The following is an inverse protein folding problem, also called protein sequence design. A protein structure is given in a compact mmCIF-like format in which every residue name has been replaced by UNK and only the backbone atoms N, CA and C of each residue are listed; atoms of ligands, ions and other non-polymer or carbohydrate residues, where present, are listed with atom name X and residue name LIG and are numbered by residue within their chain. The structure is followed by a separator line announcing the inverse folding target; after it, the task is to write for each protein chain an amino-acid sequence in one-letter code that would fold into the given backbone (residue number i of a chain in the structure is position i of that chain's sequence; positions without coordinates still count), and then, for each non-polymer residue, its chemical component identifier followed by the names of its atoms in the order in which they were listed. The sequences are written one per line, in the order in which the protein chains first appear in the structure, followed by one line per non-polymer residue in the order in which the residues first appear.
data_IF_835096945363
#
_entry.id   IF_835096945363
#
_cell.length_a   1.000
_cell.length_b   1.000
_cell.length_c   1.000
_cell.angle_alpha   90.00
_cell.angle_beta   90.00
_cell.angle_gamma   90.00
#
_symmetry.space_group_name_H-M   'P 1'
#
loop_
_entity.id
_entity.type
_entity.pdbx_description
1 polymer ?
#
# COMPACT_ATOMS: atom_id res chain seq x y z
N UNK A 1 24.93 4.15 23.23
CA UNK A 1 24.40 3.61 21.93
C UNK A 1 24.12 4.76 20.85
N UNK A 2 24.77 5.31 20.41
CA UNK A 2 24.54 5.94 19.09
C UNK A 2 23.37 5.39 18.26
N UNK A 3 22.24 5.76 18.19
CA UNK A 3 21.65 5.15 17.05
C UNK A 3 21.77 6.16 15.71
N UNK A 4 23.00 6.07 15.24
CA UNK A 4 22.33 6.58 14.00
C UNK A 4 21.25 6.11 13.10
N UNK A 5 20.76 7.63 12.74
CA UNK A 5 19.30 7.24 12.36
C UNK A 5 19.48 7.74 10.81
N UNK A 6 19.53 6.17 10.41
CA UNK A 6 19.39 6.42 8.73
C UNK A 6 18.64 7.30 7.92
N UNK A 7 19.53 8.80 7.66
CA UNK A 7 18.73 9.83 7.30
C UNK A 7 18.27 9.32 5.48
N UNK A 8 17.66 9.96 4.99
CA UNK A 8 17.00 9.09 3.80
C UNK A 8 18.35 10.41 2.59
N UNK A 9 18.88 10.30 2.04
CA UNK A 9 19.40 11.14 0.75
C UNK A 9 18.90 11.15 -0.23
N UNK A 10 18.26 12.59 -0.50
CA UNK A 10 17.39 13.10 -1.94
C UNK A 10 17.99 13.40 -2.71
N UNK A 11 18.05 12.71 -3.87
CA UNK A 11 19.02 13.32 -4.95
C UNK A 11 18.75 14.19 -5.82
N UNK A 12 17.41 14.14 -6.61
CA UNK A 12 16.61 14.89 -7.14
C UNK A 12 15.46 15.61 -6.56
N UNK A 13 15.06 16.84 -7.12
CA UNK A 13 14.65 17.66 -6.86
C UNK A 13 13.03 17.41 -7.09
N UNK A 14 12.22 17.18 -5.68
CA UNK A 14 11.12 16.78 -5.69
C UNK A 14 10.57 17.58 -4.95
N UNK A 15 8.85 17.76 -5.37
CA UNK A 15 7.58 18.61 -5.19
C UNK A 15 7.51 19.03 -3.46
N UNK A 16 8.23 17.70 -2.42
CA UNK A 16 7.41 17.45 -1.24
C UNK A 16 8.90 17.25 -0.66
N UNK A 17 8.92 18.28 0.62
CA UNK A 17 9.78 17.39 1.79
C UNK A 17 9.65 15.99 2.36
N UNK A 18 10.40 15.61 2.82
CA UNK A 18 10.11 14.40 4.02
C UNK A 18 9.74 14.89 4.91
N UNK A 19 9.87 16.02 5.36
CA UNK A 19 8.71 16.33 6.91
C UNK A 19 7.49 16.66 6.43
N UNK A 20 7.06 16.95 5.24
CA UNK A 20 5.77 17.06 4.68
C UNK A 20 5.01 15.62 4.57
N UNK A 21 6.00 14.36 3.97
CA UNK A 21 5.33 13.28 4.00
C UNK A 21 5.38 12.34 5.43
N UNK A 22 6.42 13.00 6.42
CA UNK A 22 5.77 12.47 8.17
C UNK A 22 4.47 13.25 8.87
N UNK A 23 4.29 14.07 8.00
CA UNK A 23 3.01 14.39 8.47
C UNK A 23 1.29 13.82 8.06
N UNK A 24 1.66 12.89 7.05
CA UNK A 24 0.07 12.40 5.91
C UNK A 24 0.53 10.56 6.49
N UNK A 25 -1.22 10.47 6.57
CA UNK A 25 -1.31 9.04 7.37
C UNK A 25 -0.24 8.24 6.35
N UNK A 26 -1.14 7.31 7.01
CA UNK A 26 -0.35 5.52 5.88
C UNK A 26 -0.99 5.19 4.89
N UNK A 27 -2.42 5.85 4.82
CA UNK A 27 -3.03 5.53 3.41
C UNK A 27 -3.18 6.43 2.82
N UNK A 28 -3.06 7.89 3.07
CA UNK A 28 -2.31 8.77 2.20
C UNK A 28 -0.65 8.30 1.22
N UNK A 29 -0.46 7.61 2.09
CA UNK A 29 1.14 7.73 1.61
C UNK A 29 1.20 6.32 0.66
N UNK A 30 0.46 5.39 0.93
CA UNK A 30 -0.29 3.98 0.00
C UNK A 30 -0.13 4.20 -1.35
N UNK A 31 -1.82 5.51 -1.06
CA UNK A 31 -2.55 5.90 -2.39
C UNK A 31 -1.38 6.69 -3.45
N UNK A 32 -0.75 7.44 -2.87
CA UNK A 32 0.43 8.09 -3.48
C UNK A 32 1.92 7.20 -4.00
N UNK A 33 1.93 6.07 -3.58
CA UNK A 33 2.83 5.29 -4.40
C UNK A 33 1.91 4.47 -5.71
N UNK A 34 0.99 4.20 -5.37
CA UNK A 34 -0.17 3.32 -6.11
C UNK A 34 -0.30 4.51 -7.73
N UNK A 35 -0.56 5.86 -7.24
CA UNK A 35 -0.51 7.10 -8.19
C UNK A 35 0.42 7.11 -9.01
N UNK A 36 2.06 7.20 -8.60
CA UNK A 36 3.13 7.17 -8.87
C UNK A 36 3.66 6.05 -9.88
N UNK A 37 3.53 4.63 -9.14
CA UNK A 37 3.41 3.69 -10.48
C UNK A 37 2.65 3.86 -11.80
N UNK A 38 1.40 3.48 -11.24
CA UNK A 38 0.51 4.69 -12.69
C UNK A 38 0.95 5.14 -13.44
N UNK A 39 1.60 6.24 -12.85
CA UNK A 39 1.89 7.45 -14.11
C UNK A 39 3.60 7.24 -14.58
N UNK A 40 4.42 6.26 -13.89
CA UNK A 40 5.13 5.35 -14.29
C UNK A 40 4.92 4.60 -15.38
N UNK A 41 4.15 3.94 -15.32
CA UNK A 41 3.49 2.95 -16.41
C UNK A 41 3.31 3.40 -17.76
N UNK A 42 2.57 4.53 -17.76
CA UNK A 42 2.04 5.57 -18.67
C UNK A 42 3.34 6.17 -19.36
N UNK A 43 4.04 6.88 -18.70
CA UNK A 43 5.12 7.23 -19.41
C UNK A 43 5.84 5.99 -19.92
N UNK A 44 6.50 5.01 -19.44
CA UNK A 44 6.75 4.24 -19.72
C UNK A 44 6.25 3.65 -21.18
N UNK A 45 4.92 3.64 -20.78
CA UNK A 45 4.57 2.91 -22.46
C UNK A 45 4.47 4.11 -23.52
N UNK A 46 4.19 5.38 -22.93
CA UNK A 46 4.35 6.68 -24.21
C UNK A 46 5.99 6.55 -24.28
N UNK A 47 6.84 6.07 -23.87
CA UNK A 47 8.27 6.47 -24.22
C UNK A 47 8.22 5.31 -25.70
N UNK A 48 7.82 3.72 -25.23
CA UNK A 48 7.84 2.86 -26.12
C UNK A 48 6.76 2.92 -27.84
N UNK A 49 5.57 3.96 -27.52
CA UNK A 49 4.89 4.22 -28.29
C UNK A 49 6.07 5.20 -29.11
N UNK A 50 6.68 5.98 -28.80
CA UNK A 50 7.65 7.16 -29.43
C UNK A 50 8.54 6.30 -30.52
N UNK A 51 9.03 5.40 -29.66
CA UNK A 51 9.97 4.38 -30.20
C UNK A 51 9.76 3.72 -31.30
N UNK A 52 8.57 3.52 -31.58
CA UNK A 52 7.66 3.00 -32.65
C UNK A 52 7.51 4.07 -33.86
N UNK A 53 6.98 5.40 -33.43
CA UNK A 53 6.85 6.65 -34.14
C UNK A 53 7.68 7.19 -34.74
N UNK A 54 9.12 6.78 -34.11
CA UNK A 54 10.68 7.49 -34.58
C UNK A 54 11.09 6.15 -35.77
N UNK A 55 10.68 4.61 -35.60
CA UNK A 55 10.99 4.08 -36.80
C UNK A 55 10.16 3.75 -38.21
N UNK A 56 8.94 4.56 -37.56
CA UNK A 56 7.92 5.18 -38.99
C UNK A 56 8.41 6.44 -39.46
N UNK A 57 8.97 7.32 -39.13
CA UNK A 57 9.89 8.61 -39.60
C UNK A 57 9.91 8.57 -40.70
N UNK A 58 10.63 7.72 -41.08
CA UNK A 58 11.63 7.64 -41.98
C UNK A 58 13.05 8.48 -42.13
N UNK A 59 12.89 9.50 -42.94
CA UNK A 59 13.76 10.90 -43.04
C UNK A 59 13.54 11.75 -42.83
N UNK A 60 12.51 11.78 -41.75
CA UNK A 60 12.31 13.37 -40.84
C UNK A 60 13.00 13.23 -40.23
N UNK A 61 14.40 14.01 -39.88
CA UNK A 61 15.63 13.85 -38.70
C UNK A 61 14.31 14.97 -37.64
N UNK A 62 13.81 16.35 -37.83
CA UNK A 62 13.68 16.76 -37.17
C UNK A 62 12.45 16.28 -36.07
N UNK A 63 11.75 15.68 -36.64
CA UNK A 63 10.46 14.70 -35.88
C UNK A 63 11.43 14.06 -34.71
N UNK A 64 11.61 13.20 -35.46
CA UNK A 64 13.11 12.45 -34.67
C UNK A 64 13.66 12.53 -33.61
N UNK A 65 14.35 13.64 -33.94
CA UNK A 65 15.07 14.53 -32.37
C UNK A 65 14.11 14.99 -31.72
N UNK A 66 12.96 15.20 -31.80
CA UNK A 66 11.24 15.73 -31.37
C UNK A 66 11.48 14.72 -30.28
N UNK A 67 10.80 13.64 -30.80
CA UNK A 67 10.72 12.36 -30.55
C UNK A 67 11.48 12.10 -29.23
N UNK A 68 13.00 11.97 -29.40
CA UNK A 68 13.68 11.65 -28.72
C UNK A 68 14.16 12.47 -27.69
N UNK A 69 14.22 14.00 -27.51
CA UNK A 69 14.16 14.90 -26.69
C UNK A 69 13.05 14.53 -25.67
N UNK A 70 11.85 14.32 -26.00
CA UNK A 70 10.59 14.09 -25.38
C UNK A 70 11.02 12.74 -24.57
N UNK A 71 11.12 11.96 -25.13
CA UNK A 71 11.72 10.48 -24.08
C UNK A 71 12.78 10.57 -22.75
N UNK A 72 13.73 11.66 -23.30
CA UNK A 72 14.79 11.92 -22.63
C UNK A 72 13.99 12.71 -21.10
N UNK A 73 13.13 13.38 -21.22
CA UNK A 73 12.29 13.99 -20.35
C UNK A 73 11.70 13.46 -19.78
N UNK A 74 11.07 12.28 -20.34
CA UNK A 74 10.07 11.54 -19.84
C UNK A 74 11.12 10.25 -18.96
N UNK A 75 12.30 10.27 -18.95
CA UNK A 75 13.41 9.17 -18.17
C UNK A 75 13.72 10.14 -16.93
N UNK A 76 13.98 11.18 -17.04
CA UNK A 76 14.21 12.21 -16.17
C UNK A 76 13.01 12.14 -15.34
N UNK A 77 11.79 12.51 -15.26
CA UNK A 77 10.62 12.30 -15.03
C UNK A 77 10.42 10.97 -14.04
N UNK A 78 10.70 9.52 -14.67
CA UNK A 78 10.32 8.18 -14.05
C UNK A 78 11.34 8.07 -13.26
N UNK A 79 12.99 8.63 -13.17
CA UNK A 79 13.63 8.66 -12.06
C UNK A 79 13.34 9.42 -10.73
N UNK A 80 12.84 10.76 -11.24
CA UNK A 80 11.90 11.66 -10.06
C UNK A 80 11.11 10.98 -9.19
N UNK A 81 10.53 10.30 -9.96
CA UNK A 81 9.06 9.78 -9.17
C UNK A 81 9.48 8.21 -8.64
N UNK A 82 10.31 7.85 -8.93
CA UNK A 82 11.05 6.29 -8.31
C UNK A 82 11.56 6.88 -6.79
N UNK A 83 12.76 8.13 -7.19
CA UNK A 83 12.67 8.24 -5.65
C UNK A 83 12.20 8.90 -4.84
N UNK A 84 10.78 9.33 -5.42
CA UNK A 84 9.45 10.03 -4.61
C UNK A 84 8.93 8.71 -3.67
N UNK A 85 9.04 7.46 -4.54
CA UNK A 85 8.17 6.12 -3.95
C UNK A 85 9.47 5.87 -2.97
N UNK A 86 10.68 6.00 -3.04
CA UNK A 86 11.63 5.76 -1.98
C UNK A 86 11.19 6.26 -0.47
N UNK A 87 11.42 7.57 -1.08
CA UNK A 87 11.02 8.54 0.01
C UNK A 87 10.08 8.12 0.90
N UNK A 88 8.93 8.12 0.22
CA UNK A 88 7.39 7.63 0.87
C UNK A 88 7.80 6.25 1.50
N UNK A 89 8.27 5.46 1.29
CA UNK A 89 8.55 3.71 1.78
C UNK A 89 9.40 4.12 2.61
N UNK A 90 10.30 4.97 2.90
CA UNK A 90 10.68 5.02 4.29
C UNK A 90 10.55 5.87 5.11
N UNK A 91 9.75 6.88 5.18
CA UNK A 91 8.50 7.89 5.75
C UNK A 91 8.08 6.42 6.40
N UNK A 92 6.79 5.91 5.50
CA UNK A 92 6.18 4.24 6.07
C UNK A 92 6.90 3.47 6.86
N UNK A 93 8.51 3.31 6.68
CA UNK A 93 9.47 2.33 7.67
C UNK A 93 9.40 3.77 8.67
N UNK A 94 9.56 4.43 8.69
CA UNK A 94 9.73 5.15 10.12
C UNK A 94 8.75 5.13 10.88
N UNK A 95 7.80 5.81 10.44
CA UNK A 95 6.14 5.54 11.06
C UNK A 95 5.46 4.39 11.83
N UNK A 96 5.93 3.25 11.13
CA UNK A 96 5.73 1.67 11.56
C UNK A 96 6.59 1.03 12.33
N UNK A 97 7.71 1.86 12.83
CA UNK A 97 8.86 1.18 13.55
C UNK A 97 7.90 1.01 15.24
N UNK A 98 8.19 -0.34 15.86
CA UNK A 98 7.43 -0.24 17.15
C UNK A 98 7.87 0.52 18.32
N UNK A 99 9.22 1.36 18.04
CA UNK A 99 9.76 2.27 19.33
C UNK A 99 9.20 3.77 19.06
N UNK A 100 8.01 3.95 18.42
CA UNK A 100 7.93 4.94 17.54
C UNK A 100 7.70 6.22 18.18
N UNK A 101 8.89 7.04 18.43
CA UNK A 101 8.49 8.45 19.13
C UNK A 101 7.15 9.33 18.31
N UNK A 102 7.04 8.84 16.76
CA UNK A 102 6.29 9.31 16.18
C UNK A 102 4.76 8.52 16.18
N UNK A 103 4.97 7.51 16.95
CA UNK A 103 3.67 6.70 16.69
C UNK A 103 2.72 6.94 17.87
N UNK A 104 2.13 7.87 18.10
CA UNK A 104 0.88 8.18 19.00
C UNK A 104 0.34 7.06 19.42
N UNK A 105 -0.24 6.49 18.09
CA UNK A 105 -1.79 5.55 17.82
C UNK A 105 -1.44 4.41 17.97
N UNK A 106 -0.36 3.98 17.61
CA UNK A 106 0.29 2.78 18.10
C UNK A 106 1.19 2.43 19.23
N UNK A 107 0.29 2.93 20.86
CA UNK A 107 0.80 2.23 21.60
C UNK A 107 0.27 1.03 22.00
N UNK A 108 0.37 0.12 21.76
CA UNK A 108 0.24 -1.39 22.31
C UNK A 108 0.93 -1.57 23.52
N UNK A 109 -0.08 -1.37 24.27
CA UNK A 109 0.21 -1.77 25.65
C UNK A 109 0.53 -3.07 25.87
N UNK A 110 1.80 -3.31 26.14
CA UNK A 110 2.02 -4.48 26.36
C UNK A 110 1.67 -4.99 27.75
N UNK A 111 0.97 -5.49 28.33
CA UNK A 111 1.20 -5.79 29.50
C UNK A 111 2.05 -6.96 29.93
N UNK A 112 2.72 -6.40 30.81
CA UNK A 112 4.00 -7.79 31.10
C UNK A 112 3.21 -8.43 31.56
N UNK A 113 3.33 -9.72 30.92
CA UNK A 113 3.17 -11.10 32.02
C UNK A 113 4.17 -11.19 33.40
N UNK A 114 4.04 -10.77 34.28
CA UNK A 114 4.34 -11.62 35.54
C UNK A 114 3.81 -12.32 35.80
N UNK A 115 3.79 -13.39 35.20
CA UNK A 115 3.37 -14.97 35.65
C UNK A 115 3.91 -14.95 37.27
N UNK A 116 2.86 -14.50 38.21
CA UNK A 116 3.11 -15.25 39.10
C UNK A 116 2.87 -16.40 39.74
N UNK A 117 3.86 -17.18 39.95
CA UNK A 117 3.35 -18.78 40.55
C UNK A 117 2.77 -18.45 41.79
N UNK A 118 1.92 -19.57 41.43
CA UNK A 118 0.88 -20.14 42.71
C UNK A 118 -0.34 -21.23 42.44
N UNK A 119 0.13 -22.40 43.07
CA UNK A 119 -0.43 -23.58 43.21
C UNK A 119 -1.90 -24.29 43.01
N UNK A 120 -1.34 -25.24 41.96
CA UNK A 120 -1.79 -26.48 42.80
C UNK A 120 -3.40 -27.10 43.40
N UNK A 121 -4.31 -27.16 42.66
CA UNK A 121 -5.26 -28.78 43.01
C UNK A 121 -5.76 -29.05 42.00
N UNK A 122 -6.23 -30.33 41.67
CA UNK A 122 -6.80 -31.24 40.56
C UNK A 122 -8.34 -31.23 40.58
N UNK A 123 -9.21 -32.13 39.73
CA UNK A 123 -11.02 -31.94 39.67
C UNK A 123 -11.74 -32.63 40.23
N UNK A 124 -12.82 -32.13 39.55
CA UNK A 124 -14.21 -32.92 39.84
C UNK A 124 -15.05 -32.75 38.73
N UNK A 125 -15.06 -33.75 37.94
CA UNK A 125 -16.07 -34.52 37.52
C UNK A 125 -17.40 -34.49 37.81
N UNK A 126 -18.95 -34.19 37.39
CA UNK A 126 -19.96 -34.20 37.00
C UNK A 126 -20.69 -34.34 36.16
N UNK A 127 -20.95 -35.01 35.49
CA UNK A 127 -21.48 -35.86 34.27
C UNK A 127 -23.21 -36.00 35.23
N UNK A 128 -24.41 -35.41 34.57
CA UNK A 128 -26.18 -36.42 34.51
C UNK A 128 -26.86 -35.72 33.19
N UNK A 129 -27.15 -36.84 33.05
CA UNK A 129 -27.90 -36.49 31.79
C UNK A 129 -29.49 -36.29 31.70
N UNK A 130 -29.69 -36.11 30.29
CA UNK A 130 -30.86 -36.49 30.15
C UNK A 130 -32.45 -35.32 29.59
N UNK A 131 -33.04 -34.67 28.44
CA UNK A 131 -33.33 -35.86 27.20
C UNK A 131 -34.08 -34.86 26.39
N UNK A 132 -34.88 -35.77 25.57
CA UNK A 132 -35.44 -35.68 24.34
C UNK A 132 -36.01 -34.07 23.36
N UNK A 133 -35.82 -34.83 21.94
CA UNK A 133 -36.54 -34.86 21.36
C UNK A 133 -37.55 -33.94 20.27
N UNK A 134 -36.85 -34.03 19.29
CA UNK A 134 -37.64 -33.23 17.98
C UNK A 134 -38.95 -32.80 17.99
N UNK A 135 -38.57 -31.88 16.63
CA UNK A 135 -39.99 -31.92 15.78
C UNK A 135 -39.32 -31.22 14.46
N UNK A 136 -40.07 -31.43 13.26
CA UNK A 136 -40.27 -31.14 11.98
C UNK A 136 -40.99 -30.21 11.63
N UNK A 137 -40.26 -29.32 10.88
CA UNK A 137 -40.86 -28.65 9.87
C UNK A 137 -40.64 -27.47 8.37
N UNK A 138 -40.00 -27.34 7.41
CA UNK A 138 -40.28 -26.88 6.52
C UNK A 138 -41.13 -25.56 6.62
N UNK A 139 -40.05 -24.39 6.12
CA UNK A 139 -40.99 -23.51 4.59
C UNK A 139 -40.19 -22.57 4.29
N UNK A 140 -39.96 -23.48 2.62
CA UNK A 140 -39.17 -22.73 1.96
C UNK A 140 -40.61 -21.42 1.35
N UNK A 141 -40.08 -20.15 0.96
CA UNK A 141 -40.24 -18.99 0.14
C UNK A 141 -39.14 -18.22 -0.95
N UNK A 142 -39.02 -18.50 -1.99
CA UNK A 142 -40.17 -18.13 -3.06
C UNK A 142 -39.88 -16.78 -3.33
N UNK A 143 -38.75 -16.44 -3.73
CA UNK A 143 -38.39 -15.24 -4.42
C UNK A 143 -38.37 -15.56 -6.20
N UNK A 144 -39.49 -15.17 -6.81
CA UNK A 144 -39.54 -15.30 -8.15
C UNK A 144 -38.71 -13.65 -8.66
N UNK A 145 -38.59 -14.00 -9.87
CA UNK A 145 -37.74 -12.91 -10.69
C UNK A 145 -38.70 -11.73 -11.31
N UNK A 146 -38.31 -10.48 -11.48
CA UNK A 146 -38.63 -9.81 -12.73
C UNK A 146 -38.58 -8.07 -12.32
N UNK A 147 -37.34 -7.70 -12.85
CA UNK A 147 -37.72 -6.43 -13.69
C UNK A 147 -36.12 -6.23 -14.50
N UNK A 148 -36.24 -6.42 -16.05
CA UNK A 148 -35.70 -5.90 -16.55
C UNK A 148 -35.14 -4.90 -17.34
N UNK A 149 -34.07 -5.06 -17.76
CA UNK A 149 -33.08 -3.65 -18.33
C UNK A 149 -33.59 -3.25 -19.59
N UNK A 150 -34.50 -2.66 -20.25
CA UNK A 150 -34.22 -2.41 -21.81
C UNK A 150 -33.58 -1.29 -21.92
N UNK A 151 -32.74 -2.21 -23.56
CA UNK A 151 -31.42 -1.66 -24.25
C UNK A 151 -32.31 -0.69 -25.60
#
# INVERSE_FOLDING_TARGET
MGTTEDTFQVRLKQPMSIDVLLELDLGTLANEIGRLEDSIERLIRSNEEMVEFEDECGSDLEARETFKEARAENLVTIETQKERIEMIKWCIRRKTRRNGADNTHYHVNHPDSTVKTGSTVPPVHILVNGDSSLTVANQSTGLDADNGISL
#
